data_IF_800246518345
#
_entry.id   IF_800246518345
#
_cell.length_a   1.000
_cell.length_b   1.000
_cell.length_c   1.000
_cell.angle_alpha   90.00
_cell.angle_beta   90.00
_cell.angle_gamma   90.00
#
_symmetry.space_group_name_H-M   'P 1'
#
loop_
_entity.id
_entity.type
_entity.pdbx_description
1 polymer ?
#
# COMPACT_ATOMS: atom_id res chain seq x y z
N UNK A 1 0.55 -13.34 -19.31
CA UNK A 1 1.01 -11.99 -18.48
C UNK A 1 0.32 -11.37 -18.05
N UNK A 2 0.47 -11.11 -16.50
CA UNK A 2 -0.42 -9.63 -15.44
C UNK A 2 -0.31 -8.68 -16.16
N UNK A 3 -0.85 -7.85 -16.50
CA UNK A 3 -0.64 -6.06 -16.60
C UNK A 3 -0.72 -5.89 -16.34
N UNK A 4 0.33 -3.98 -15.47
CA UNK A 4 0.00 -3.42 -14.29
C UNK A 4 -0.87 -2.94 -13.82
N UNK A 5 -2.09 -2.64 -14.80
CA UNK A 5 -3.55 -2.45 -14.39
C UNK A 5 -4.35 -3.37 -13.70
N UNK A 6 -4.12 -4.90 -14.03
CA UNK A 6 -4.42 -6.03 -13.20
C UNK A 6 -3.67 -6.01 -12.05
N UNK A 7 -3.02 -6.17 -12.33
CA UNK A 7 -1.27 -6.20 -10.21
C UNK A 7 -2.27 -4.62 -9.29
N UNK A 8 -2.75 -3.60 -10.02
CA UNK A 8 -3.20 -3.14 -9.55
C UNK A 8 -4.36 -3.01 -8.49
N UNK A 9 -5.66 -3.53 -9.68
CA UNK A 9 -6.67 -3.86 -9.59
C UNK A 9 -7.04 -4.95 -8.23
N UNK A 10 -5.77 -6.27 -8.62
CA UNK A 10 -5.69 -6.98 -7.15
C UNK A 10 -5.08 -6.80 -5.82
N UNK A 11 -4.21 -5.90 -5.74
CA UNK A 11 -3.71 -4.76 -5.00
C UNK A 11 -4.82 -4.36 -4.39
N UNK A 12 -5.35 -3.51 -4.86
CA UNK A 12 -6.30 -2.83 -4.17
C UNK A 12 -7.79 -3.87 -3.17
N UNK A 13 -8.12 -5.11 -4.05
CA UNK A 13 -8.86 -5.70 -3.97
C UNK A 13 -8.35 -6.05 -2.66
N UNK A 14 -7.15 -6.60 -2.16
CA UNK A 14 -6.39 -7.35 -0.91
C UNK A 14 -6.65 -6.08 -0.13
N UNK A 15 -6.61 -4.87 -0.31
CA UNK A 15 -6.22 -4.19 0.53
C UNK A 15 -7.37 -3.23 1.54
N UNK A 16 -8.96 -4.02 0.45
CA UNK A 16 -10.10 -3.57 0.59
C UNK A 16 -10.22 -4.73 1.87
N UNK A 17 -10.23 -5.75 1.48
CA UNK A 17 -10.98 -7.34 2.17
C UNK A 17 -9.93 -6.97 3.45
N UNK A 18 -9.10 -6.76 3.41
CA UNK A 18 -7.72 -6.56 4.56
C UNK A 18 -8.39 -5.36 5.86
N UNK A 19 -8.83 -4.39 5.29
CA UNK A 19 -9.15 -3.55 6.12
C UNK A 19 -10.52 -3.84 6.56
N UNK A 20 -11.38 -4.44 5.83
CA UNK A 20 -12.92 -5.02 6.45
C UNK A 20 -12.27 -5.59 7.21
N UNK A 21 -11.63 -7.07 7.33
CA UNK A 21 -11.66 -7.73 8.17
C UNK A 21 -10.55 -7.25 9.10
N UNK A 22 -10.39 -6.06 9.35
CA UNK A 22 -9.53 -5.52 10.74
C UNK A 22 -10.59 -5.35 11.50
N UNK A 23 -10.29 -5.78 13.34
CA UNK A 23 -11.29 -5.96 14.15
C UNK A 23 -11.32 -4.39 14.71
N UNK A 24 -12.22 -3.06 14.98
CA UNK A 24 -12.12 -2.17 15.52
C UNK A 24 -11.32 -1.58 16.56
N UNK A 25 -11.28 -3.00 17.71
CA UNK A 25 -10.78 -2.10 18.62
C UNK A 25 -9.21 -2.94 19.39
N UNK A 26 -9.03 -3.91 18.33
CA UNK A 26 -7.68 -4.61 18.25
C UNK A 26 -6.96 -4.84 17.32
N UNK A 27 -6.53 -4.02 16.16
CA UNK A 27 -5.83 -4.06 14.97
C UNK A 27 -4.32 -4.91 15.80
N UNK A 28 -4.06 -6.03 15.14
CA UNK A 28 -3.14 -6.93 15.20
C UNK A 28 -1.75 -6.24 14.15
N UNK A 29 -0.94 -6.44 15.34
CA UNK A 29 0.46 -5.76 14.13
C UNK A 29 1.00 -6.58 13.01
N UNK A 30 0.32 -7.89 12.63
CA UNK A 30 0.88 -8.32 11.25
C UNK A 30 -0.18 -8.06 10.41
N UNK A 31 -1.29 -7.67 10.52
CA UNK A 31 -2.08 -7.17 9.71
C UNK A 31 -2.07 -5.76 9.72
N UNK A 32 -1.29 -5.07 10.16
CA UNK A 32 -1.26 -3.31 9.80
C UNK A 32 0.32 -3.51 8.91
N UNK A 33 0.98 -4.16 9.52
CA UNK A 33 2.42 -4.63 8.27
C UNK A 33 1.68 -4.91 7.31
N UNK A 34 1.03 -6.59 6.77
CA UNK A 34 0.49 -6.52 5.43
C UNK A 34 -0.25 -5.33 4.88
N UNK A 35 -0.88 -4.63 5.71
CA UNK A 35 -1.46 -3.79 5.27
C UNK A 35 -0.53 -2.58 4.63
N UNK A 36 0.09 -2.17 5.25
CA UNK A 36 1.41 -1.39 4.98
C UNK A 36 2.02 -1.71 3.75
N UNK A 37 2.07 -3.09 3.49
CA UNK A 37 3.21 -4.00 2.38
C UNK A 37 1.73 -3.66 1.01
N UNK A 38 1.04 -4.19 1.36
CA UNK A 38 0.09 -3.92 0.01
C UNK A 38 -0.10 -2.20 -0.34
N UNK A 39 -0.29 -1.37 0.30
CA UNK A 39 -0.50 -0.17 -0.01
C UNK A 39 0.94 0.64 -0.51
N UNK A 40 2.06 0.41 -0.02
CA UNK A 40 3.66 0.62 -0.52
C UNK A 40 3.58 -0.20 -1.88
N UNK A 41 3.54 -1.15 -2.21
CA UNK A 41 3.46 -2.01 -3.70
C UNK A 41 2.15 -1.23 -4.55
N UNK A 42 0.94 -0.79 -4.46
CA UNK A 42 0.58 -0.37 -5.02
C UNK A 42 0.69 1.23 -5.32
N UNK A 43 1.61 1.90 -4.32
CA UNK A 43 1.89 2.94 -4.44
C UNK A 43 3.21 3.40 -5.57
N UNK A 44 3.71 2.26 -5.23
CA UNK A 44 4.91 2.02 -6.77
C UNK A 44 4.47 1.47 -7.41
N UNK A 45 3.33 1.18 -7.89
CA UNK A 45 2.78 0.76 -9.16
C UNK A 45 2.00 1.88 -9.75
N UNK A 46 1.41 2.58 -9.01
CA UNK A 46 0.84 3.88 -9.09
C UNK A 46 1.51 5.03 -9.69
N UNK A 47 3.36 4.87 -9.47
CA UNK A 47 3.91 5.78 -9.88
C UNK A 47 3.94 6.68 -9.25
N UNK A 48 3.05 6.91 -7.83
CA UNK A 48 3.43 8.13 -6.71
C UNK A 48 4.75 8.08 -6.01
N UNK A 49 5.87 8.71 -6.57
CA UNK A 49 6.98 8.32 -6.36
C UNK A 49 7.24 8.48 -5.02
N UNK A 50 7.80 7.24 -4.58
CA UNK A 50 7.49 7.30 -2.97
C UNK A 50 8.83 8.74 -2.57
N UNK A 51 8.08 9.69 -1.59
CA UNK A 51 8.90 10.81 -1.09
C UNK A 51 10.13 10.86 -0.62
N UNK A 52 11.05 11.22 -1.72
CA UNK A 52 12.37 11.44 -1.89
C UNK A 52 12.33 12.19 -0.93
N UNK A 53 12.70 11.74 0.58
CA UNK A 53 13.36 12.96 1.83
C UNK A 53 14.88 12.67 1.27
N UNK A 54 14.76 13.05 -0.05
CA UNK A 54 16.08 13.84 -0.27
C UNK A 54 15.88 15.24 -0.89
N UNK A 55 15.13 16.60 -0.74
CA UNK A 55 15.16 17.74 -1.63
C UNK A 55 14.77 18.90 -1.00
N UNK A 56 14.62 18.90 0.21
CA UNK A 56 14.57 20.32 0.81
C UNK A 56 15.77 21.08 1.71
N UNK A 57 17.17 21.18 0.73
CA UNK A 57 18.49 21.21 1.24
C UNK A 57 18.77 22.22 0.18
N UNK A 58 17.76 23.33 -0.37
CA UNK A 58 18.35 24.94 -0.72
C UNK A 58 18.14 25.94 0.08
N UNK A 59 19.35 25.98 1.20
CA UNK A 59 19.72 27.81 1.12
C UNK A 59 20.71 27.75 2.19
#
# INVERSE_FOLDING_TARGET
METRQERINKLREQIADLKSRLPAHSVKPPMLIELEELEEQLELLLGAEPETKEGKEKI
#
